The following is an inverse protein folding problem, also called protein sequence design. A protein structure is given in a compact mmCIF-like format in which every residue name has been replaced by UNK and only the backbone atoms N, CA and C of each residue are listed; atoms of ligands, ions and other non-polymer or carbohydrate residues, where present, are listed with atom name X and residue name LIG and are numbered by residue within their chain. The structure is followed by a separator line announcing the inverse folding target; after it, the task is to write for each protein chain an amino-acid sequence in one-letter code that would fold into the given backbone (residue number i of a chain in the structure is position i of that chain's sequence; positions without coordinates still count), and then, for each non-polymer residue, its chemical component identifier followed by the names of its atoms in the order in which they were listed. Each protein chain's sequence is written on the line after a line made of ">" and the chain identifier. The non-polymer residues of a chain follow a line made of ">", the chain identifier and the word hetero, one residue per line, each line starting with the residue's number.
data_IF_716528778729
#
_entry.id   IF_716528778729
#
_cell.length_a   1.000
_cell.length_b   1.000
_cell.length_c   1.000
_cell.angle_alpha   90.00
_cell.angle_beta   90.00
_cell.angle_gamma   90.00
#
_symmetry.space_group_name_H-M   'P 1'
#
loop_
_entity.id
_entity.type
_entity.pdbx_description
1 polymer ?
#
# COMPACT_ATOMS: atom_id res chain seq x y z
N UNK A 1 19.61 -9.10 -31.29
CA UNK A 1 19.99 -8.09 -30.26
C UNK A 1 21.58 -8.17 -30.49
N UNK A 2 22.06 -9.18 -30.38
CA UNK A 2 23.89 -9.35 -30.28
C UNK A 2 24.19 -8.90 -31.68
N UNK A 3 23.89 -8.86 -32.78
CA UNK A 3 24.71 -8.55 -34.02
C UNK A 3 24.61 -6.85 -33.91
N UNK A 4 23.67 -6.03 -33.21
CA UNK A 4 23.61 -4.90 -33.31
C UNK A 4 24.93 -3.59 -32.67
N UNK A 5 25.20 -5.02 -31.06
CA UNK A 5 26.09 -4.61 -30.64
C UNK A 5 27.54 -4.58 -31.01
N UNK A 6 27.99 -5.81 -32.19
CA UNK A 6 28.89 -5.68 -32.74
C UNK A 6 29.48 -3.98 -33.43
N UNK A 7 28.31 -4.01 -34.41
CA UNK A 7 28.24 -2.66 -35.17
C UNK A 7 28.71 -1.45 -34.19
N UNK A 8 28.25 -1.20 -32.95
CA UNK A 8 28.54 0.20 -31.93
C UNK A 8 29.92 -0.28 -31.66
N UNK A 9 30.98 -1.38 -31.33
CA UNK A 9 31.91 -1.14 -31.10
C UNK A 9 33.12 -1.07 -31.97
N UNK A 10 33.13 -0.98 -33.24
CA UNK A 10 33.95 -1.02 -34.41
C UNK A 10 34.06 0.37 -34.78
N UNK A 11 33.31 1.49 -34.56
CA UNK A 11 33.28 3.02 -34.79
C UNK A 11 33.74 3.87 -32.97
N UNK A 12 34.18 3.07 -32.33
CA UNK A 12 34.84 3.79 -31.41
C UNK A 12 36.03 3.37 -31.55
N UNK A 13 36.75 2.39 -31.94
CA UNK A 13 38.19 2.32 -32.12
C UNK A 13 38.51 3.28 -33.24
N UNK A 14 38.74 4.45 -33.50
CA UNK A 14 38.98 5.32 -34.70
C UNK A 14 38.89 6.75 -34.28
N UNK A 15 38.32 7.47 -32.93
CA UNK A 15 37.95 8.88 -33.15
C UNK A 15 38.92 9.08 -32.08
N UNK A 16 39.36 10.53 -32.18
CA UNK A 16 40.93 10.98 -30.77
C UNK A 16 40.26 11.39 -29.91
N UNK A 17 40.80 11.26 -28.50
CA UNK A 17 40.70 11.17 -27.40
C UNK A 17 39.78 12.32 -27.17
N UNK A 18 39.97 13.59 -27.74
CA UNK A 18 39.26 14.62 -27.81
C UNK A 18 37.80 14.90 -27.84
N UNK A 19 37.64 14.05 -29.50
CA UNK A 19 36.13 13.73 -29.61
C UNK A 19 35.06 12.74 -28.70
N UNK A 20 36.53 11.50 -28.32
CA UNK A 20 35.28 11.22 -27.42
C UNK A 20 35.19 11.35 -25.97
N UNK A 21 35.85 12.27 -25.31
CA UNK A 21 35.71 13.25 -24.14
C UNK A 21 33.83 14.34 -24.44
N UNK A 22 34.38 14.99 -25.56
CA UNK A 22 33.25 15.69 -26.08
C UNK A 22 31.64 14.41 -26.18
N UNK A 23 31.86 13.73 -26.57
CA UNK A 23 30.60 12.55 -26.66
C UNK A 23 30.32 12.39 -25.56
N UNK A 24 31.47 11.67 -24.56
CA UNK A 24 30.94 11.18 -23.76
C UNK A 24 30.28 12.53 -22.63
N UNK A 25 30.53 13.73 -22.87
CA UNK A 25 30.37 15.08 -21.76
C UNK A 25 28.95 15.55 -22.38
N UNK A 26 28.55 15.52 -23.93
CA UNK A 26 27.23 15.87 -24.70
C UNK A 26 26.74 14.62 -24.34
N UNK A 27 26.52 13.42 -23.93
CA UNK A 27 25.71 12.25 -23.64
C UNK A 27 25.21 12.17 -22.03
N UNK A 28 26.43 12.48 -21.26
CA UNK A 28 26.24 13.16 -20.00
C UNK A 28 25.04 13.79 -19.58
N UNK A 29 25.40 15.34 -20.55
CA UNK A 29 24.32 16.41 -20.37
C UNK A 29 22.73 16.05 -20.78
N UNK A 30 22.32 15.26 -21.65
CA UNK A 30 21.63 14.63 -21.88
C UNK A 30 20.98 13.74 -20.94
N UNK A 31 21.91 12.85 -20.10
CA UNK A 31 21.14 11.75 -19.30
C UNK A 31 20.45 12.53 -18.37
N UNK A 32 21.51 13.46 -17.19
CA UNK A 32 20.78 14.34 -16.24
C UNK A 32 19.31 14.87 -16.90
N UNK A 33 19.19 14.89 -17.74
CA UNK A 33 17.55 15.34 -17.50
C UNK A 33 16.76 14.37 -18.04
N UNK A 34 16.88 13.04 -17.96
CA UNK A 34 15.82 12.19 -17.85
C UNK A 34 15.07 11.59 -16.68
N UNK A 35 16.38 11.58 -15.28
CA UNK A 35 15.51 11.49 -13.81
C UNK A 35 15.82 9.46 -13.71
N UNK A 36 16.87 9.12 -14.76
CA UNK A 36 16.74 7.50 -15.05
C UNK A 36 17.39 7.13 -14.10
N UNK A 37 16.83 5.97 -13.31
CA UNK A 37 17.60 5.52 -12.19
C UNK A 37 18.63 4.43 -12.46
N UNK A 38 19.40 4.23 -13.87
CA UNK A 38 20.42 3.54 -14.41
C UNK A 38 21.57 4.85 -13.95
N UNK A 39 21.34 5.54 -14.12
CA UNK A 39 22.00 7.18 -13.98
C UNK A 39 22.84 7.11 -12.32
N UNK A 40 21.77 7.11 -11.52
CA UNK A 40 21.55 7.03 -10.14
C UNK A 40 22.55 6.21 -9.22
N UNK A 41 22.47 4.82 -10.32
CA UNK A 41 23.08 3.63 -9.87
C UNK A 41 24.74 3.80 -10.30
N UNK A 42 24.59 4.17 -11.25
CA UNK A 42 26.18 4.37 -11.74
C UNK A 42 26.81 5.35 -10.91
N UNK A 43 26.31 6.00 -10.68
CA UNK A 43 27.28 7.47 -9.64
C UNK A 43 27.19 6.38 -8.11
N UNK A 44 26.32 5.74 -8.17
CA UNK A 44 26.79 5.18 -6.50
C UNK A 44 27.55 4.13 -6.59
N UNK A 45 27.90 3.51 -7.85
CA UNK A 45 28.66 1.95 -7.63
C UNK A 45 30.29 3.52 -8.27
N UNK A 46 30.54 4.30 -8.66
CA UNK A 46 31.68 4.98 -8.73
C UNK A 46 32.32 5.86 -7.78
N UNK A 47 31.37 6.62 -7.08
CA UNK A 47 31.24 7.39 -5.62
C UNK A 47 31.80 6.45 -4.07
N UNK A 48 31.58 4.70 -4.03
CA UNK A 48 31.67 3.90 -2.93
C UNK A 48 30.75 4.56 -1.65
N UNK A 49 29.93 5.71 -2.01
CA UNK A 49 28.81 5.74 -1.04
C UNK A 49 28.27 4.48 -0.12
N UNK A 50 28.11 4.03 0.86
CA UNK A 50 27.00 3.29 0.87
C UNK A 50 25.90 3.52 0.93
N UNK A 51 24.88 3.01 0.02
CA UNK A 51 24.05 2.51 -0.31
C UNK A 51 23.22 2.93 0.98
N UNK A 52 21.76 4.12 0.94
CA UNK A 52 21.21 4.43 2.28
C UNK A 52 20.22 2.88 1.98
N UNK A 53 20.09 2.65 3.24
CA UNK A 53 19.42 0.61 3.40
C UNK A 53 18.15 0.95 2.43
N UNK A 54 18.15 0.40 1.15
CA UNK A 54 17.12 0.63 0.33
C UNK A 54 15.56 -0.38 1.36
N UNK A 55 14.78 0.19 1.48
CA UNK A 55 13.38 0.08 2.16
C UNK A 55 12.68 -1.20 1.61
N UNK A 56 12.76 -1.96 1.28
CA UNK A 56 12.36 -3.64 0.51
C UNK A 56 10.76 -3.62 1.15
N UNK A 57 9.95 -2.90 0.54
CA UNK A 57 8.69 -2.40 1.00
C UNK A 57 7.79 -1.04 0.75
N UNK A 58 8.22 -0.90 -1.14
CA UNK A 58 7.44 -0.15 -1.95
C UNK A 58 7.12 -0.68 -3.41
N UNK A 59 6.06 -1.50 -3.75
CA UNK A 59 5.37 -1.75 -4.75
C UNK A 59 5.44 -0.51 -5.65
N UNK A 60 5.86 -0.30 -6.68
CA UNK A 60 6.37 0.49 -7.78
C UNK A 60 4.90 0.94 -8.26
N UNK A 61 4.07 0.46 -7.94
CA UNK A 61 2.29 -0.05 -8.26
C UNK A 61 1.71 0.84 -6.84
N UNK A 62 0.82 1.65 -6.94
CA UNK A 62 0.10 1.88 -5.74
C UNK A 62 -1.04 1.00 -5.28
N UNK A 63 -1.18 0.45 -4.28
CA UNK A 63 -1.86 -0.55 -3.40
C UNK A 63 -3.24 -0.59 -4.16
N UNK A 64 -4.02 0.52 -4.78
CA UNK A 64 -5.25 0.32 -5.21
C UNK A 64 -5.05 0.21 -6.32
N UNK A 65 -3.89 -0.45 -7.37
CA UNK A 65 -4.08 -0.86 -8.42
C UNK A 65 -4.29 -2.70 -8.10
N UNK A 66 -4.66 -3.57 -7.08
CA UNK A 66 -5.19 -4.43 -6.59
C UNK A 66 -6.48 -4.36 -6.40
N UNK A 67 -7.18 -3.50 -5.89
CA UNK A 67 -8.26 -3.39 -5.54
C UNK A 67 -9.45 -4.20 -6.45
N UNK A 68 -10.39 -4.47 -6.54
CA UNK A 68 -11.26 -4.46 -7.57
C UNK A 68 -12.17 -3.13 -7.95
N UNK A 69 -12.32 -3.70 -9.72
CA UNK A 69 -13.58 -3.02 -9.99
C UNK A 69 -14.46 -2.58 -8.99
N UNK A 70 -14.99 -1.28 -9.23
CA UNK A 70 -16.32 -0.95 -8.02
C UNK A 70 -16.99 0.14 -9.08
N UNK A 71 -18.25 -0.61 -9.43
CA UNK A 71 -19.02 0.32 -10.38
C UNK A 71 -20.08 1.50 -9.45
N UNK A 72 -20.07 1.16 -8.18
CA UNK A 72 -20.32 2.25 -6.93
C UNK A 72 -22.23 2.28 -6.95
N UNK A 73 -23.06 2.39 -6.18
CA UNK A 73 -24.27 2.86 -6.19
C UNK A 73 -25.08 3.86 -7.26
N UNK A 74 -24.42 4.88 -7.93
CA UNK A 74 -25.25 5.55 -8.59
C UNK A 74 -25.12 5.13 -9.90
N UNK A 75 -26.47 4.70 -10.60
CA UNK A 75 -26.92 4.51 -11.86
C UNK A 75 -26.34 4.88 -13.11
N UNK A 76 -25.42 6.07 -12.99
CA UNK A 76 -25.13 6.81 -14.36
C UNK A 76 -23.84 5.10 -15.29
N UNK A 77 -23.74 5.48 -16.75
CA UNK A 77 -23.00 4.61 -17.19
C UNK A 77 -21.60 5.46 -18.04
N UNK A 78 -20.77 5.34 -17.14
CA UNK A 78 -19.08 5.83 -17.21
C UNK A 78 -18.14 4.62 -17.80
N UNK A 79 -17.91 4.78 -19.25
CA UNK A 79 -16.98 3.92 -19.56
C UNK A 79 -15.54 4.39 -18.40
N UNK A 80 -14.82 3.32 -17.57
CA UNK A 80 -13.75 3.88 -17.24
C UNK A 80 -12.67 2.51 -17.03
N UNK A 81 -11.35 2.92 -16.81
CA UNK A 81 -10.37 1.69 -16.84
C UNK A 81 -10.24 1.45 -15.61
N UNK A 82 -10.01 -0.29 -15.57
CA UNK A 82 -9.53 -0.03 -14.21
C UNK A 82 -8.46 -1.50 -14.44
N UNK A 83 -6.98 -1.64 -12.92
CA UNK A 83 -6.31 -2.44 -13.28
C UNK A 83 -6.55 -4.36 -13.01
N UNK A 84 -6.63 -4.93 -13.82
CA UNK A 84 -7.20 -6.51 -13.65
C UNK A 84 -5.77 -7.27 -12.90
N UNK A 85 -5.78 -7.40 -11.98
CA UNK A 85 -4.71 -7.95 -11.24
C UNK A 85 -4.40 -9.88 -11.58
N UNK A 86 -5.66 -10.38 -12.26
CA UNK A 86 -5.45 -11.53 -12.83
C UNK A 86 -5.20 -11.48 -14.16
N UNK A 87 -5.83 -10.58 -15.06
CA UNK A 87 -5.18 -10.78 -16.45
C UNK A 87 -3.71 -9.65 -16.37
N UNK A 88 -3.43 -9.03 -15.67
CA UNK A 88 -2.29 -8.11 -15.68
C UNK A 88 -2.54 -6.66 -16.48
N UNK A 89 -3.81 -6.88 -17.18
CA UNK A 89 -4.46 -5.92 -18.04
C UNK A 89 -5.31 -4.94 -17.27
N UNK A 90 -5.16 -3.65 -18.04
CA UNK A 90 -5.86 -2.36 -17.69
C UNK A 90 -7.55 -2.63 -19.03
N UNK A 91 -8.80 -2.55 -18.36
CA UNK A 91 -9.24 -3.09 -19.08
C UNK A 91 -10.89 -2.15 -18.63
N UNK A 92 -12.11 -2.25 -19.65
CA UNK A 92 -12.98 -1.07 -19.25
C UNK A 92 -14.15 -1.94 -18.23
N UNK A 93 -14.48 -0.81 -17.64
CA UNK A 93 -15.90 -1.33 -16.81
C UNK A 93 -16.98 -0.32 -16.84
N UNK A 94 -18.26 -0.64 -16.17
CA UNK A 94 -19.18 0.59 -16.43
C UNK A 94 -19.00 0.78 -14.91
N UNK A 95 -18.59 2.27 -14.71
CA UNK A 95 -18.77 2.98 -13.33
C UNK A 95 -20.45 3.93 -13.30
N UNK A 96 -21.08 3.63 -12.12
CA UNK A 96 -22.43 4.69 -11.95
C UNK A 96 -22.06 6.25 -11.87
N UNK A 97 -20.89 6.36 -11.50
CA UNK A 97 -20.39 7.93 -11.52
C UNK A 97 -20.31 8.67 -10.09
N UNK A 98 -20.70 7.73 -9.15
CA UNK A 98 -20.54 8.08 -7.62
C UNK A 98 -19.78 6.96 -6.65
N UNK A 99 -18.95 7.05 -5.81
CA UNK A 99 -18.00 6.00 -4.81
C UNK A 99 -17.16 5.97 -5.53
N UNK A 100 -16.88 3.99 -5.68
CA UNK A 100 -16.03 3.36 -6.44
C UNK A 100 -14.59 3.31 -5.53
N UNK A 101 -13.38 2.61 -5.91
CA UNK A 101 -12.55 2.87 -5.85
C UNK A 101 -11.10 3.52 -6.53
N UNK A 102 -10.02 3.74 -5.84
CA UNK A 102 -8.99 4.51 -6.65
C UNK A 102 -8.50 3.44 -8.33
N UNK A 103 -8.73 2.23 -8.20
CA UNK A 103 -8.79 1.28 -9.73
C UNK A 103 -9.95 2.09 -10.65
N UNK A 104 -9.44 3.68 -10.75
CA UNK A 104 -10.91 4.02 -11.83
C UNK A 104 -10.24 5.40 -12.54
N UNK A 105 -9.82 4.96 -13.41
CA UNK A 105 -9.04 5.83 -14.75
C UNK A 105 -9.84 6.56 -15.58
N UNK A 106 -10.38 7.51 -16.22
CA UNK A 106 -10.92 7.54 -17.02
C UNK A 106 -10.05 7.50 -18.99
N UNK A 107 -8.79 6.91 -18.72
CA UNK A 107 -8.16 6.99 -19.78
C UNK A 107 -7.27 5.38 -19.86
N UNK A 108 -7.14 4.93 -21.00
CA UNK A 108 -6.27 3.27 -20.94
C UNK A 108 -5.03 3.73 -21.15
N UNK A 109 -4.11 5.25 -20.80
CA UNK A 109 -3.04 5.43 -20.80
C UNK A 109 -2.86 5.98 -18.78
N UNK A 110 -3.36 6.59 -18.46
CA UNK A 110 -3.70 6.93 -17.59
C UNK A 110 -3.70 5.26 -16.26
N UNK A 111 -4.66 4.76 -16.62
CA UNK A 111 -4.46 3.14 -15.95
C UNK A 111 -2.65 2.44 -16.24
N UNK A 112 -2.33 2.84 -17.58
CA UNK A 112 -1.37 2.21 -18.17
C UNK A 112 0.20 2.70 -17.38
N UNK A 113 0.35 3.50 -17.16
CA UNK A 113 1.27 4.12 -16.70
C UNK A 113 0.82 4.45 -15.09
N UNK A 114 0.11 4.20 -14.38
CA UNK A 114 -0.32 4.16 -12.81
C UNK A 114 -0.11 2.86 -12.74
N UNK A 115 -1.19 1.74 -12.91
CA UNK A 115 -0.93 0.62 -12.51
C UNK A 115 0.01 -0.86 -13.45
N UNK A 116 0.21 -0.57 -15.15
CA UNK A 116 0.96 -1.11 -15.34
C UNK A 116 2.83 -0.53 -16.03
N UNK A 117 2.61 0.43 -16.10
CA UNK A 117 3.73 1.06 -16.32
C UNK A 117 4.86 0.33 -14.91
N UNK A 118 6.42 1.18 -14.63
CA UNK A 118 7.56 0.27 -14.05
C UNK A 118 7.22 -0.56 -12.60
N UNK A 119 5.99 -1.29 -12.63
CA UNK A 119 5.95 -2.12 -11.74
C UNK A 119 6.54 -3.31 -12.49
N UNK A 120 7.30 -3.79 -13.38
CA UNK A 120 8.31 -4.15 -13.98
C UNK A 120 9.89 -4.14 -13.65
N UNK A 121 9.92 -3.05 -13.18
CA UNK A 121 11.19 -2.98 -12.59
C UNK A 121 11.63 -3.96 -11.16
N UNK A 122 10.94 -3.60 -10.63
CA UNK A 122 10.49 -4.99 -9.31
C UNK A 122 10.95 -6.18 -9.52
N UNK A 123 10.36 -6.69 -10.99
CA UNK A 123 10.76 -8.19 -11.40
C UNK A 123 11.84 -8.44 -11.97
N UNK A 124 12.20 -7.06 -12.93
CA UNK A 124 13.92 -7.26 -13.07
C UNK A 124 14.66 -7.74 -12.15
N UNK A 125 14.60 -7.15 -10.75
CA UNK A 125 15.59 -6.10 -9.50
C UNK A 125 14.93 -8.11 -8.89
N UNK A 126 13.89 -9.14 -8.91
CA UNK A 126 13.74 -9.97 -8.44
C UNK A 126 14.34 -11.19 -9.13
N UNK A 127 14.54 -10.97 -10.66
CA UNK A 127 15.15 -12.00 -11.36
C UNK A 127 16.92 -11.52 -11.35
N UNK A 128 17.35 -10.86 -11.19
CA UNK A 128 18.70 -10.30 -10.50
C UNK A 128 18.39 -10.69 -9.20
N UNK A 129 18.00 -10.89 -8.33
CA UNK A 129 18.48 -11.31 -7.30
C UNK A 129 19.01 -13.38 -6.95
N UNK A 130 18.28 -14.04 -7.90
CA UNK A 130 18.50 -15.00 -8.13
C UNK A 130 20.01 -15.39 -8.74
N UNK A 131 20.60 -14.02 -9.21
CA UNK A 131 21.80 -14.04 -9.84
C UNK A 131 22.72 -13.54 -9.01
N UNK A 132 22.46 -12.88 -8.30
CA UNK A 132 23.25 -11.88 -7.22
C UNK A 132 23.58 -14.00 -6.05
N UNK A 133 25.20 -14.29 -5.76
CA UNK A 133 25.09 -15.18 -4.78
C UNK A 133 24.19 -14.89 -3.59
N UNK A 134 23.59 -15.92 -2.66
CA UNK A 134 23.43 -15.76 -1.26
C UNK A 134 24.08 -14.86 -0.41
N UNK A 135 23.46 -13.71 0.59
CA UNK A 135 24.57 -13.47 1.29
C UNK A 135 25.03 -14.48 2.67
N UNK A 136 26.45 -14.45 2.47
CA UNK A 136 27.24 -15.28 3.36
C UNK A 136 25.93 -15.55 4.85
N UNK A 137 26.39 -16.62 5.22
CA UNK A 137 25.48 -17.37 6.19
C UNK A 137 25.99 -16.26 7.46
N UNK A 138 26.47 -15.61 7.88
CA UNK A 138 27.06 -15.39 8.83
C UNK A 138 26.96 -13.17 9.29
N UNK A 139 26.25 -12.87 8.42
CA UNK A 139 26.04 -11.53 8.13
C UNK A 139 24.44 -11.37 9.14
N UNK A 140 24.46 -11.11 10.32
CA UNK A 140 23.52 -10.92 11.41
C UNK A 140 22.90 -9.92 11.57
N UNK A 141 21.23 -10.24 9.91
CA UNK A 141 20.55 -9.44 9.43
C UNK A 141 19.68 -9.60 10.89
N UNK A 142 19.71 -8.69 11.95
CA UNK A 142 18.78 -8.85 12.81
C UNK A 142 17.01 -8.50 11.70
N UNK A 143 16.50 -9.54 11.59
CA UNK A 143 15.44 -9.04 10.71
C UNK A 143 14.44 -8.38 11.40
N UNK A 144 14.18 -7.15 11.01
CA UNK A 144 13.07 -5.73 11.31
C UNK A 144 11.93 -6.79 11.94
N UNK A 145 11.42 -6.45 13.30
CA UNK A 145 10.19 -7.24 14.33
C UNK A 145 9.19 -7.09 13.23
N UNK A 146 8.77 -8.17 12.28
CA UNK A 146 7.65 -8.10 11.56
C UNK A 146 6.19 -7.78 12.58
N UNK A 147 5.62 -6.40 11.53
CA UNK A 147 4.35 -5.52 12.36
C UNK A 147 3.29 -6.69 11.69
N UNK A 148 2.36 -7.40 12.94
CA UNK A 148 1.26 -8.01 12.89
C UNK A 148 0.27 -7.67 11.59
N UNK A 149 -0.43 -8.47 10.82
CA UNK A 149 -1.14 -8.14 9.39
C UNK A 149 -1.91 -7.14 10.17
N UNK A 150 -2.63 -7.51 11.24
CA UNK A 150 -3.60 -6.81 12.04
C UNK A 150 -3.63 -5.33 11.73
N UNK A 151 -1.73 -4.33 12.21
CA UNK A 151 -1.86 -3.34 12.05
C UNK A 151 -1.12 -2.70 10.36
N UNK A 152 -1.54 -3.77 9.44
CA UNK A 152 -0.97 -2.98 7.89
C UNK A 152 -2.67 -2.74 7.54
N UNK A 153 -3.57 -3.31 7.93
CA UNK A 153 -5.13 -2.54 7.38
C UNK A 153 -5.02 -1.07 7.68
N UNK A 154 -6.16 -0.43 7.13
CA UNK A 154 -6.31 0.92 6.76
C UNK A 154 -7.32 0.87 8.32
N UNK A 155 -7.62 2.21 8.93
CA UNK A 155 -8.42 2.60 9.62
C UNK A 155 -9.48 2.35 8.73
N UNK A 156 -11.12 1.64 9.62
CA UNK A 156 -11.97 1.39 9.37
C UNK A 156 -13.26 2.31 9.94
N UNK A 157 -13.87 2.93 9.80
CA UNK A 157 -15.08 3.81 10.73
C UNK A 157 -16.14 2.62 11.06
N UNK A 158 -16.53 1.56 9.66
CA UNK A 158 -17.23 0.83 10.22
C UNK A 158 -18.91 1.22 9.65
N UNK A 159 -19.80 1.14 9.63
CA UNK A 159 -21.38 1.19 9.29
C UNK A 159 -21.84 2.27 10.09
N UNK A 160 -22.13 1.88 11.21
CA UNK A 160 -23.15 2.52 12.29
C UNK A 160 -23.33 3.67 12.58
N UNK A 161 -23.94 4.68 13.57
CA UNK A 161 -23.51 5.75 13.12
C UNK A 161 -23.16 6.11 15.29
N UNK A 162 -22.44 5.81 15.66
CA UNK A 162 -21.65 5.80 17.11
C UNK A 162 -20.51 6.58 16.87
N UNK A 163 -20.11 7.20 17.35
CA UNK A 163 -18.73 8.35 17.50
C UNK A 163 -17.95 8.07 18.76
N UNK A 164 -17.59 6.43 18.67
CA UNK A 164 -16.79 6.41 19.96
C UNK A 164 -15.61 6.31 19.20
N UNK A 165 -14.29 7.05 20.18
CA UNK A 165 -12.85 7.51 20.35
C UNK A 165 -12.23 6.17 19.80
N UNK A 166 -11.45 5.68 18.95
CA UNK A 166 -10.72 4.47 19.21
C UNK A 166 -9.97 5.22 18.51
N UNK A 167 -8.35 4.08 18.45
CA UNK A 167 -7.03 4.39 17.90
C UNK A 167 -6.63 2.83 16.85
N UNK A 168 -5.67 3.58 15.69
CA UNK A 168 -5.61 2.49 14.38
C UNK A 168 -4.03 2.66 14.75
N UNK A 169 -3.35 2.00 14.62
CA UNK A 169 -1.84 2.49 13.47
C UNK A 169 -1.62 2.38 12.57
N UNK A 170 -1.53 3.91 11.88
CA UNK A 170 -0.91 4.17 11.16
C UNK A 170 0.61 3.27 10.48
N UNK A 171 0.63 2.38 9.42
CA UNK A 171 1.90 1.77 9.24
C UNK A 171 2.97 2.67 8.41
N UNK A 172 2.04 3.11 7.80
CA UNK A 172 3.25 4.08 6.88
C UNK A 172 4.16 5.44 8.45
N UNK A 173 3.17 5.89 8.61
CA UNK A 173 4.11 7.17 9.55
C UNK A 173 4.56 5.94 11.04
N UNK A 174 4.43 4.72 11.39
CA UNK A 174 4.67 3.76 12.46
C UNK A 174 3.96 4.23 13.83
N UNK A 175 2.71 5.23 14.04
CA UNK A 175 1.87 5.80 15.05
C UNK A 175 0.61 5.19 15.36
N UNK A 176 0.43 5.11 16.56
CA UNK A 176 -0.86 5.18 16.43
C UNK A 176 -1.58 6.15 16.65
N UNK A 177 -2.94 6.91 16.34
CA UNK A 177 -3.39 7.79 15.94
C UNK A 177 -4.54 7.14 16.19
N UNK A 178 -5.83 8.25 16.74
CA UNK A 178 -7.13 8.04 17.51
C UNK A 178 -8.05 8.45 15.80
N UNK A 179 -9.32 7.46 15.68
CA UNK A 179 -10.59 8.17 14.94
C UNK A 179 -11.79 7.46 15.71
N UNK A 180 -13.00 8.23 14.94
CA UNK A 180 -14.03 8.02 15.19
C UNK A 180 -14.61 6.89 14.35
N UNK A 181 -15.11 5.72 15.34
CA UNK A 181 -15.41 4.28 14.90
C UNK A 181 -16.73 4.69 15.47
N UNK A 182 -17.81 3.84 14.19
CA UNK A 182 -19.39 3.90 14.41
C UNK A 182 -19.88 2.87 15.34
N UNK A 183 -19.14 2.10 15.77
CA UNK A 183 -19.71 1.23 16.73
C UNK A 183 -19.92 -0.52 16.40
N UNK A 184 -19.64 -0.36 14.96
CA UNK A 184 -20.31 -1.81 14.16
C UNK A 184 -19.18 -1.91 13.11
N UNK A 185 -19.14 -3.42 12.99
CA UNK A 185 -18.27 -3.52 11.79
C UNK A 185 -16.65 -3.20 11.42
N UNK A 186 -16.20 -2.74 10.79
CA UNK A 186 -14.59 -2.75 10.79
C UNK A 186 -13.61 -3.68 10.49
N UNK A 187 -12.40 -3.08 11.16
CA UNK A 187 -10.90 -4.32 10.96
C UNK A 187 -10.38 -4.31 11.96
N UNK A 188 -9.71 -5.27 12.19
CA UNK A 188 -8.97 -5.08 13.50
C UNK A 188 -7.89 -4.39 13.59
N UNK A 189 -7.16 -3.26 13.53
CA UNK A 189 -6.92 -2.55 13.34
C UNK A 189 -7.62 -1.32 14.36
N UNK A 190 -8.34 -1.41 15.33
CA UNK A 190 -9.13 -0.91 15.98
C UNK A 190 -9.32 -1.03 17.62
N UNK A 191 -8.39 -0.18 18.23
CA UNK A 191 -7.97 -0.67 19.37
C UNK A 191 -8.85 0.36 20.31
N UNK A 192 -9.10 0.17 21.69
CA UNK A 192 -9.71 1.03 22.63
C UNK A 192 -8.63 1.97 23.70
N UNK A 193 -6.99 1.76 23.16
CA UNK A 193 -6.48 2.76 23.44
C UNK A 193 -5.00 2.67 23.31
N UNK A 194 -4.54 4.11 22.84
CA UNK A 194 -3.03 4.19 22.30
C UNK A 194 -2.06 3.46 22.86
N UNK A 195 -2.21 2.78 24.13
CA UNK A 195 -1.64 2.26 24.76
C UNK A 195 -1.58 0.62 24.25
N UNK A 196 -2.34 -0.18 23.82
CA UNK A 196 -2.68 -1.08 23.25
C UNK A 196 -2.23 -1.44 21.90
N UNK A 197 -2.83 -0.02 21.20
CA UNK A 197 -2.41 0.10 19.87
C UNK A 197 -0.96 -0.14 19.73
N UNK A 198 -0.15 0.49 20.63
CA UNK A 198 1.69 0.29 20.43
C UNK A 198 1.91 -0.71 21.02
N UNK A 199 1.56 -1.59 22.14
CA UNK A 199 1.95 -2.71 22.45
C UNK A 199 2.23 -4.14 21.45
N UNK A 200 0.80 -3.97 21.08
CA UNK A 200 0.85 -4.83 19.83
C UNK A 200 1.19 -4.62 18.06
N UNK A 201 1.14 -3.36 17.74
CA UNK A 201 1.84 -3.04 16.59
C UNK A 201 2.73 -2.25 16.42
N UNK A 202 3.71 -1.66 18.06
CA UNK A 202 4.90 -1.13 17.40
C UNK A 202 6.14 -2.14 18.33
N UNK A 203 5.63 -2.31 19.46
CA UNK A 203 6.82 -3.59 20.74
C UNK A 203 6.85 -5.58 19.70
N UNK A 204 5.86 -5.27 19.01
CA UNK A 204 6.02 -6.86 18.20
C UNK A 204 5.45 -7.66 19.59
N UNK A 205 5.27 -9.22 19.45
CA UNK A 205 4.93 -10.31 20.30
C UNK A 205 5.95 -10.61 20.82
N UNK A 206 6.84 -10.16 22.16
CA UNK A 206 7.69 -10.96 22.72
C UNK A 206 7.03 -11.64 23.34
N UNK A 207 7.32 -13.30 22.30
CA UNK A 207 6.72 -14.34 22.97
C UNK A 207 7.97 -14.98 24.06
N UNK A 208 7.05 -14.77 25.46
CA UNK A 208 7.28 -15.08 26.44
C UNK A 208 7.17 -16.85 26.38
N UNK A 209 7.75 -17.71 26.54
CA UNK A 209 7.62 -18.67 26.78
C UNK A 209 6.88 -18.91 28.44
N UNK A 210 5.80 -18.75 28.65
CA UNK A 210 4.87 -18.97 29.52
C UNK A 210 3.67 -18.36 29.64
N UNK A 211 2.54 -19.03 29.78
CA UNK A 211 1.26 -18.51 30.18
C UNK A 211 0.47 -17.98 29.30
N UNK A 212 -0.75 -18.85 29.21
CA UNK A 212 -2.01 -18.54 28.25
C UNK A 212 -3.12 -17.69 29.64
N UNK A 213 -2.75 -16.85 29.08
CA UNK A 213 -4.06 -15.71 29.97
C UNK A 213 -4.93 -15.56 28.68
N UNK A 214 -6.06 -16.20 28.52
CA UNK A 214 -6.90 -15.39 27.38
C UNK A 214 -7.29 -13.84 27.93
N UNK A 215 -7.09 -12.96 27.28
CA UNK A 215 -7.46 -11.29 27.14
C UNK A 215 -8.88 -11.49 27.34
N UNK A 216 -9.28 -11.63 28.59
CA UNK A 216 -10.72 -11.48 28.64
C UNK A 216 -11.08 -10.48 28.40
N UNK A 217 -11.72 -9.26 27.28
CA UNK A 217 -12.19 -8.06 27.01
C UNK A 217 -13.90 -8.06 27.65
N UNK A 218 -13.52 -7.85 29.17
CA UNK A 218 -15.24 -7.46 29.54
C UNK A 218 -15.39 -6.44 28.77
N UNK A 219 -16.75 -7.20 28.31
CA UNK A 219 -17.80 -6.82 27.60
C UNK A 219 -18.72 -6.09 28.80
N UNK A 220 -18.34 -4.85 29.10
CA UNK A 220 -19.23 -3.46 29.89
C UNK A 220 -20.49 -3.35 29.74
N UNK A 221 -21.86 -4.65 29.68
CA UNK A 221 -23.04 -4.55 29.47
C UNK A 221 -23.76 -3.05 30.26
N UNK A 222 -23.20 -2.17 29.22
CA UNK A 222 -24.75 -1.32 29.90
C UNK A 222 -25.83 -1.64 30.31
N UNK A 223 -26.59 -1.19 31.68
CA UNK A 223 -27.51 -1.38 31.93
C UNK A 223 -28.62 -0.38 31.75
N UNK A 224 -29.46 -0.86 30.52
CA UNK A 224 -30.49 0.09 29.94
C UNK A 224 -31.61 0.16 30.89
N UNK A 225 -31.83 0.86 31.69
CA UNK A 225 -33.27 1.00 32.34
C UNK A 225 -33.99 1.03 31.55
N UNK A 226 -34.73 0.28 31.09
CA UNK A 226 -35.86 0.45 30.30
C UNK A 226 -37.33 0.57 31.41
N UNK A 227 -37.73 1.62 31.30
CA UNK A 227 -39.17 2.12 32.27
C UNK A 227 -40.44 1.41 31.45
N UNK A 228 -41.18 0.81 31.58
CA UNK A 228 -42.43 0.07 31.11
C UNK A 228 -43.15 1.62 31.68
N UNK A 229 -43.75 1.91 31.09
CA UNK A 229 -45.35 2.38 30.77
C UNK A 229 -46.03 1.98 30.90
N UNK A 230 -46.99 1.58 31.86
CA UNK A 230 -48.09 0.92 31.28
C UNK A 230 -48.90 0.87 30.51
N UNK A 231 -50.06 0.47 29.84
CA UNK A 231 -50.81 0.57 28.84
C UNK A 231 -52.26 1.47 30.02
N UNK A 232 -52.52 2.34 29.64
CA UNK A 232 -53.95 3.21 30.11
C UNK A 232 -54.74 3.25 29.44
N UNK A 233 -55.66 2.01 29.63
CA UNK A 233 -57.45 1.60 28.66
C UNK A 233 -57.78 2.73 28.45
N UNK A 234 -57.96 3.22 26.97
CA UNK A 234 -59.34 3.69 26.59
C UNK A 234 -60.62 3.26 27.10
N UNK A 235 -61.57 4.05 27.27
CA UNK A 235 -62.67 3.45 27.31
C UNK A 235 -63.83 3.92 26.42
N UNK A 236 -64.59 2.64 25.58
CA UNK A 236 -66.08 2.83 24.87
C UNK A 236 -67.26 3.45 25.44
N UNK A 237 -67.72 3.74 24.20
CA UNK A 237 -68.68 4.95 24.26
C UNK A 237 -68.93 6.40 24.25
N UNK A 238 -69.46 6.83 23.35
CA UNK A 238 -71.38 6.78 22.80
C UNK A 238 -71.12 7.04 21.49
N UNK A 239 -72.62 6.30 20.94
CA UNK A 239 -73.28 6.55 19.84
C UNK A 239 -74.21 8.10 20.00
N UNK A 240 -73.73 8.59 18.90
CA UNK A 240 -75.37 9.00 17.92
C UNK A 240 -74.66 9.42 16.83
#
# INVERSE_FOLDING_TARGET
>A
MLNVFRVLLSDISSASPAQQARNLILKLSCAVKQNNLVTVVLLLFITGAPLPPLKLGHSICPDFCFHEKDPGTCRGFFSRYFYNKETKLCEIFKYGGCLGNQNNFKSLEECQTTCQGNCKLLSLLFLLWDLLPPPPPNVGYKEPPAIPSLCMTPMDKGLCRAKETRFFYNYSTGRCRPFHYSGCGGNENNFTSRKSCLRICKKGFIKNKGERRVIKIKKKKKKLSVKVLEEESIPERIQL
#
